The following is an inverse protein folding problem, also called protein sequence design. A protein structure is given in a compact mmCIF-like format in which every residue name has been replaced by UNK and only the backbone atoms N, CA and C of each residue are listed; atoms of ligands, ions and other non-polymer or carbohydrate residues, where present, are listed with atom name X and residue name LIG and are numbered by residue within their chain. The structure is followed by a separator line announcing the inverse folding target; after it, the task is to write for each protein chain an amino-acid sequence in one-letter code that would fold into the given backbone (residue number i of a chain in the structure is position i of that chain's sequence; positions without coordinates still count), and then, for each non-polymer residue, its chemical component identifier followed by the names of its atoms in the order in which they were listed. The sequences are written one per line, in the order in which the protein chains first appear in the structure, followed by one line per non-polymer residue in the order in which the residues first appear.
data_IF_129344582871
#
_entry.id   IF_129344582871
#
_cell.length_a   1.000
_cell.length_b   1.000
_cell.length_c   1.000
_cell.angle_alpha   90.00
_cell.angle_beta   90.00
_cell.angle_gamma   90.00
#
_symmetry.space_group_name_H-M   'P 1'
#
loop_
_entity.id
_entity.type
_entity.pdbx_description
1 polymer ?
#
# COMPACT_ATOMS: atom_id res chain seq x y z
N UNK A 1 -3.23 21.56 31.46
CA UNK A 1 -4.97 21.09 30.82
C UNK A 1 -4.93 20.49 29.25
N UNK A 2 -4.40 21.17 28.69
CA UNK A 2 -3.68 20.89 27.01
C UNK A 2 -2.98 19.73 26.67
N UNK A 3 -2.90 18.54 27.14
CA UNK A 3 -1.92 17.59 26.96
C UNK A 3 -2.90 16.20 27.33
N UNK A 4 -3.74 16.51 28.40
CA UNK A 4 -4.54 15.28 28.26
C UNK A 4 -5.92 15.27 27.24
N UNK A 5 -6.55 16.57 26.47
CA UNK A 5 -7.27 16.92 25.44
C UNK A 5 -6.49 16.71 24.04
N UNK A 6 -5.47 16.40 24.09
CA UNK A 6 -4.41 16.40 22.84
C UNK A 6 -4.70 14.81 22.59
N UNK A 7 -3.83 14.23 24.43
CA UNK A 7 -3.94 12.70 23.98
C UNK A 7 -5.57 11.66 23.59
N UNK A 8 -6.63 12.43 24.44
CA UNK A 8 -8.33 11.83 24.17
C UNK A 8 -8.22 12.20 22.76
N UNK A 9 -7.86 13.13 21.55
CA UNK A 9 -8.56 13.52 20.17
C UNK A 9 -7.39 12.69 19.51
N UNK A 10 -6.38 12.56 20.01
CA UNK A 10 -4.95 11.75 18.96
C UNK A 10 -5.93 9.96 19.12
N UNK A 11 -6.17 9.91 20.35
CA UNK A 11 -6.47 8.14 21.09
C UNK A 11 -8.26 7.95 19.87
N UNK A 12 -9.05 9.14 19.69
CA UNK A 12 -10.02 8.95 18.90
C UNK A 12 -10.08 9.09 17.15
N UNK A 13 -8.74 9.99 16.70
CA UNK A 13 -8.59 9.59 15.24
C UNK A 13 -7.90 8.10 15.16
N UNK A 14 -6.86 7.60 15.94
CA UNK A 14 -6.40 6.91 15.39
C UNK A 14 -7.81 5.22 16.09
N UNK A 15 -8.65 5.43 16.92
CA UNK A 15 -9.78 4.54 16.88
C UNK A 15 -10.56 4.53 15.37
N UNK A 16 -10.55 5.79 14.94
CA UNK A 16 -11.25 6.03 13.74
C UNK A 16 -10.46 5.71 12.84
N UNK A 17 -9.31 5.67 12.77
CA UNK A 17 -8.78 5.28 11.66
C UNK A 17 -8.65 3.33 11.34
N UNK A 18 -8.56 2.90 12.33
CA UNK A 18 -8.44 1.53 12.99
C UNK A 18 -9.77 0.28 12.13
N UNK A 19 -10.93 1.65 12.75
CA UNK A 19 -12.40 0.93 12.76
C UNK A 19 -12.58 0.99 10.76
N UNK A 20 -11.83 2.24 9.84
CA UNK A 20 -11.76 2.21 8.74
C UNK A 20 -11.25 1.48 8.30
N UNK A 21 -9.94 1.30 8.47
CA UNK A 21 -9.24 0.11 7.98
C UNK A 21 -9.66 -1.73 7.85
N UNK A 22 -10.32 -1.49 9.37
CA UNK A 22 -11.46 -3.17 9.58
C UNK A 22 -12.12 -3.11 8.89
N UNK A 23 -13.59 -2.13 8.98
CA UNK A 23 -14.43 -2.21 7.63
C UNK A 23 -14.24 -2.24 6.21
N UNK A 24 -13.00 -1.23 6.04
CA UNK A 24 -12.73 -1.71 4.57
C UNK A 24 -12.24 -2.87 4.31
N UNK A 25 -11.30 -3.80 5.42
CA UNK A 25 -10.63 -4.92 4.54
C UNK A 25 -11.75 -6.14 5.07
N UNK A 26 -12.66 -5.90 6.12
CA UNK A 26 -13.71 -7.43 6.61
C UNK A 26 -14.70 -6.74 5.57
N UNK A 27 -15.08 -5.89 5.45
CA UNK A 27 -16.45 -5.60 3.71
C UNK A 27 -15.92 -6.19 2.43
N UNK A 28 -14.73 -6.13 1.93
CA UNK A 28 -13.45 -6.62 1.32
C UNK A 28 -13.70 -7.73 1.30
N UNK A 29 -12.68 -8.69 2.36
CA UNK A 29 -13.08 -10.37 2.44
C UNK A 29 -13.97 -10.83 2.29
N UNK A 30 -15.66 -9.84 3.09
CA UNK A 30 -17.00 -10.47 2.74
C UNK A 30 -17.71 -10.18 1.43
N UNK A 31 -17.04 -9.67 0.56
CA UNK A 31 -17.10 -9.20 -0.42
C UNK A 31 -16.81 -10.62 -1.36
N UNK A 32 -15.07 -10.85 -1.35
CA UNK A 32 -14.50 -11.63 -1.79
C UNK A 32 -15.37 -13.03 -1.77
N UNK A 33 -16.09 -13.50 -0.35
CA UNK A 33 -16.27 -14.88 -0.20
C UNK A 33 -17.97 -14.88 -1.18
N UNK A 34 -18.65 -13.63 -1.24
CA UNK A 34 -19.84 -13.77 -2.32
C UNK A 34 -19.35 -13.84 -3.89
N UNK A 35 -18.12 -13.61 -3.84
CA UNK A 35 -17.63 -13.68 -5.84
C UNK A 35 -17.15 -14.70 -6.34
N UNK A 36 -17.93 -15.42 -7.40
CA UNK A 36 -17.15 -16.86 -8.12
C UNK A 36 -15.24 -16.64 -8.36
N UNK A 37 -15.05 -15.92 -7.92
CA UNK A 37 -13.59 -15.75 -7.70
C UNK A 37 -13.28 -16.94 -6.26
N UNK A 38 -13.02 -18.17 -6.64
CA UNK A 38 -12.71 -19.06 -5.51
C UNK A 38 -11.62 -19.33 -5.93
N UNK A 39 -10.37 -18.55 -4.86
CA UNK A 39 -8.99 -18.84 -4.87
C UNK A 39 -8.54 -17.71 -3.73
N UNK A 40 -9.54 -16.91 -2.94
CA UNK A 40 -8.72 -16.29 -1.48
C UNK A 40 -9.53 -16.36 -0.37
N UNK A 41 -8.86 -17.80 0.12
CA UNK A 41 -8.87 -18.22 1.27
C UNK A 41 -8.23 -17.89 2.40
N UNK A 42 -8.00 -17.02 2.86
CA UNK A 42 -7.25 -16.57 3.87
C UNK A 42 -6.85 -17.21 4.97
N UNK A 43 -7.76 -18.23 5.21
CA UNK A 43 -7.67 -19.24 5.89
C UNK A 43 -8.44 -20.70 5.82
N UNK A 44 -7.65 -21.61 5.04
CA UNK A 44 -8.19 -22.61 4.67
C UNK A 44 -6.71 -23.51 4.36
N UNK A 45 -6.57 -23.87 5.36
CA UNK A 45 -5.82 -24.96 5.89
C UNK A 45 -6.31 -26.22 4.69
N UNK A 46 -5.54 -26.68 3.80
CA UNK A 46 -5.96 -28.34 2.37
C UNK A 46 -5.50 -29.10 3.50
N UNK A 47 -6.88 -29.43 3.82
CA UNK A 47 -6.97 -31.37 4.21
C UNK A 47 -5.83 -31.95 3.48
N UNK A 48 -5.01 -32.40 3.42
CA UNK A 48 -4.02 -33.49 2.68
C UNK A 48 -4.30 -34.92 3.38
N UNK A 49 -5.29 -35.75 2.76
CA UNK A 49 -4.89 -37.38 3.14
C UNK A 49 -2.97 -38.28 3.85
N UNK A 50 -3.16 -38.18 4.72
CA UNK A 50 -2.18 -38.71 5.35
C UNK A 50 -1.44 -39.67 4.51
N UNK A 51 -0.15 -39.48 4.44
CA UNK A 51 0.81 -40.18 3.94
C UNK A 51 1.34 -40.90 4.75
N UNK A 52 1.95 -42.22 4.82
CA UNK A 52 3.20 -42.75 5.78
C UNK A 52 4.26 -42.05 5.25
N UNK A 53 4.89 -41.69 6.84
CA UNK A 53 5.93 -40.66 6.73
C UNK A 53 5.36 -39.40 7.40
N UNK A 54 4.34 -39.14 7.36
CA UNK A 54 4.17 -37.67 7.67
C UNK A 54 4.19 -37.72 9.20
N UNK A 55 4.30 -36.69 9.74
CA UNK A 55 4.08 -36.02 11.80
C UNK A 55 2.67 -36.55 12.16
N UNK A 56 2.46 -37.69 12.90
CA UNK A 56 1.40 -37.72 13.82
C UNK A 56 1.22 -36.77 14.39
N UNK A 57 1.33 -35.95 14.90
CA UNK A 57 1.21 -35.11 15.60
C UNK A 57 0.20 -33.80 15.02
N UNK A 58 0.24 -33.82 13.48
CA UNK A 58 -0.37 -32.82 12.48
C UNK A 58 -1.39 -33.58 11.86
N UNK A 59 -2.50 -35.01 13.03
CA UNK A 59 -3.03 -35.52 11.96
C UNK A 59 -4.32 -34.44 13.13
N UNK A 60 -5.35 -33.96 11.76
CA UNK A 60 -6.62 -33.42 12.70
C UNK A 60 -7.67 -34.98 13.13
N UNK A 61 -7.75 -34.83 14.57
CA UNK A 61 -8.41 -35.84 15.36
C UNK A 61 -9.29 -35.70 15.08
N UNK A 62 -10.60 -34.63 14.77
CA UNK A 62 -12.16 -34.60 14.92
C UNK A 62 -12.56 -34.26 13.08
N UNK A 63 -11.41 -34.44 12.67
CA UNK A 63 -11.89 -35.03 11.08
C UNK A 63 -11.84 -36.23 11.38
N UNK A 64 -10.94 -36.98 11.62
CA UNK A 64 -10.50 -38.30 11.64
C UNK A 64 -12.13 -39.01 12.21
N UNK A 65 -12.08 -38.65 13.40
CA UNK A 65 -13.69 -38.93 14.07
C UNK A 65 -15.06 -38.46 13.50
N UNK A 66 -15.08 -37.94 12.28
CA UNK A 66 -16.37 -37.77 11.45
C UNK A 66 -16.25 -38.75 9.98
N UNK A 67 -15.01 -38.89 9.56
CA UNK A 67 -14.96 -39.19 8.38
C UNK A 67 -14.11 -40.73 8.40
N UNK A 68 -13.44 -41.32 9.16
CA UNK A 68 -13.06 -42.28 9.50
C UNK A 68 -11.45 -42.50 8.41
N UNK A 69 -11.44 -40.84 8.16
CA UNK A 69 -9.88 -40.85 7.09
C UNK A 69 -9.14 -40.13 8.16
N UNK A 70 -7.49 -40.40 7.74
CA UNK A 70 -6.17 -39.61 8.62
C UNK A 70 -6.25 -38.01 7.56
N UNK A 71 -6.20 -37.18 7.87
CA UNK A 71 -6.28 -35.63 7.25
C UNK A 71 -4.67 -35.26 8.14
N UNK A 72 -3.80 -34.81 8.05
CA UNK A 72 -2.64 -33.61 8.34
C UNK A 72 -3.54 -32.64 7.74
N UNK A 73 -3.10 -31.54 9.02
CA UNK A 73 -3.16 -30.02 8.37
C UNK A 73 -2.17 -29.58 7.90
N UNK A 74 -2.17 -29.17 6.66
CA UNK A 74 -1.15 -28.94 6.03
C UNK A 74 -1.01 -27.44 6.43
N UNK A 75 -0.29 -27.30 7.65
CA UNK A 75 -0.14 -25.56 7.77
C UNK A 75 0.45 -25.16 6.90
N UNK A 76 -0.14 -23.90 5.95
CA UNK A 76 0.91 -23.27 4.95
C UNK A 76 2.21 -22.52 6.11
N UNK A 77 3.09 -22.77 5.77
CA UNK A 77 4.54 -22.65 6.38
C UNK A 77 4.66 -21.15 6.63
N UNK A 78 4.39 -21.04 8.03
CA UNK A 78 4.52 -19.08 8.26
C UNK A 78 5.11 -18.70 7.76
N UNK A 79 4.86 -17.98 6.34
CA UNK A 79 5.69 -17.33 5.48
C UNK A 79 5.68 -15.96 6.04
N UNK A 80 6.57 -16.18 7.36
CA UNK A 80 6.86 -14.27 7.98
C UNK A 80 8.01 -13.33 6.94
N UNK A 81 6.91 -13.14 6.10
CA UNK A 81 7.10 -12.20 4.91
C UNK A 81 6.95 -10.81 5.52
N UNK A 82 8.30 -10.14 5.81
CA UNK A 82 8.75 -8.71 5.82
C UNK A 82 7.81 -8.27 4.97
N UNK A 83 7.25 -7.04 5.54
CA UNK A 83 6.87 -6.30 4.19
C UNK A 83 6.91 -5.26 4.74
N UNK A 84 7.51 -4.51 3.80
CA UNK A 84 7.99 -2.40 4.20
C UNK A 84 6.80 -1.83 3.26
N UNK A 85 5.71 -0.78 4.28
CA UNK A 85 5.02 0.10 3.52
C UNK A 85 5.77 1.06 3.36
N UNK A 86 5.87 1.78 2.21
CA UNK A 86 5.96 3.22 1.94
C UNK A 86 5.42 4.08 1.42
N UNK A 87 4.98 5.00 2.35
CA UNK A 87 4.06 6.09 2.01
C UNK A 87 5.32 7.48 1.95
N UNK A 88 4.45 7.68 0.45
CA UNK A 88 5.10 9.53 -0.10
C UNK A 88 4.84 10.58 1.23
N UNK A 89 5.03 11.30 1.93
CA UNK A 89 4.34 12.26 2.54
C UNK A 89 4.96 14.19 1.65
N UNK A 90 5.11 14.09 0.55
CA UNK A 90 5.85 15.41 -0.49
C UNK A 90 4.83 16.17 -0.24
N UNK A 91 5.16 17.34 -0.72
CA UNK A 91 3.97 18.55 -0.28
C UNK A 91 2.99 18.12 -1.93
N UNK A 92 3.47 17.78 -3.03
CA UNK A 92 2.09 17.35 -3.45
C UNK A 92 1.17 16.24 -3.31
N UNK A 93 1.18 15.49 -2.59
CA UNK A 93 0.67 14.68 -1.61
C UNK A 93 -0.45 15.08 -0.41
N UNK A 94 -0.43 16.61 -0.56
CA UNK A 94 -1.40 17.45 -0.11
C UNK A 94 -2.72 17.84 -0.87
N UNK A 95 -2.85 17.75 -2.13
CA UNK A 95 -3.60 18.09 -3.33
C UNK A 95 -4.73 16.62 -2.79
N UNK A 96 -5.77 17.23 -3.27
CA UNK A 96 -6.95 16.77 -3.38
C UNK A 96 -8.35 17.75 -4.18
N UNK A 97 -8.58 17.27 -4.78
CA UNK A 97 -9.71 17.83 -5.12
C UNK A 97 -11.23 18.12 -4.65
N UNK A 98 -11.24 16.94 -3.37
CA UNK A 98 -12.58 16.53 -3.05
C UNK A 98 -12.25 16.30 -1.38
N UNK A 99 -13.12 16.04 -0.64
CA UNK A 99 -13.20 15.89 0.72
C UNK A 99 -11.77 15.08 1.09
N UNK A 100 -11.04 14.12 0.37
CA UNK A 100 -9.52 13.16 1.07
C UNK A 100 -8.61 13.87 -0.28
N UNK A 101 -7.62 14.22 0.85
CA UNK A 101 -6.51 14.31 -0.31
C UNK A 101 -5.48 13.04 -0.49
N UNK A 102 -4.38 12.78 -1.33
CA UNK A 102 -3.52 11.83 -2.22
C UNK A 102 -2.96 11.56 -0.55
N UNK A 103 -2.73 12.84 0.40
CA UNK A 103 -1.52 11.88 1.34
C UNK A 103 -2.99 11.15 2.47
N UNK A 104 -4.28 11.61 2.59
CA UNK A 104 -5.10 11.04 3.27
C UNK A 104 -5.45 10.07 2.51
N UNK A 105 -6.02 9.69 1.74
CA UNK A 105 -5.95 8.03 0.84
C UNK A 105 -4.98 7.27 1.21
N UNK A 106 -3.80 7.96 0.70
CA UNK A 106 -2.51 6.70 0.96
C UNK A 106 -2.32 6.50 2.17
N UNK A 107 -2.81 7.15 3.31
CA UNK A 107 -2.66 6.85 4.66
C UNK A 107 -4.20 5.56 5.51
N UNK A 108 -5.08 5.82 5.09
CA UNK A 108 -6.12 4.76 4.66
C UNK A 108 -5.84 3.90 3.74
N UNK A 109 -5.48 3.66 2.61
CA UNK A 109 -4.80 2.58 2.12
C UNK A 109 -3.52 2.02 2.89
N UNK A 110 -2.59 2.48 3.47
CA UNK A 110 -1.23 2.00 4.12
C UNK A 110 -2.35 1.44 5.60
N UNK A 111 -2.93 1.80 6.39
CA UNK A 111 -3.78 1.61 7.28
C UNK A 111 -4.54 0.18 6.70
N UNK A 112 -5.19 -0.01 6.10
CA UNK A 112 -5.53 -0.84 5.30
C UNK A 112 -5.02 -2.61 5.11
N UNK A 113 -3.90 -2.09 4.53
CA UNK A 113 -2.65 -3.17 3.96
C UNK A 113 -2.24 -3.74 5.53
N UNK A 114 -1.56 -2.75 6.86
CA UNK A 114 -0.77 -3.06 7.74
C UNK A 114 -2.07 -3.51 8.33
N UNK A 115 -3.21 -3.61 8.34
CA UNK A 115 -4.18 -4.80 9.02
C UNK A 115 -4.17 -6.01 8.22
N UNK A 116 -4.50 -5.93 6.99
CA UNK A 116 -4.83 -6.65 6.20
C UNK A 116 -3.33 -8.23 6.43
N UNK A 117 -2.32 -7.47 6.29
CA UNK A 117 -1.14 -8.26 6.57
C UNK A 117 -0.96 -8.49 8.08
N UNK A 118 -1.27 -7.66 8.71
CA UNK A 118 -1.03 -8.02 10.41
C UNK A 118 -2.02 -9.48 10.73
N UNK A 119 -3.64 -9.35 10.13
CA UNK A 119 -4.02 -10.28 9.94
C UNK A 119 -3.38 -11.55 9.48
N UNK A 120 -2.79 -11.41 8.40
CA UNK A 120 -2.10 -12.55 8.14
C UNK A 120 -0.65 -13.22 8.61
N UNK A 121 -0.27 -12.59 9.91
CA UNK A 121 0.74 -12.56 10.61
C UNK A 121 1.88 -12.45 9.99
N UNK A 122 1.84 -11.76 8.68
CA UNK A 122 2.95 -10.80 8.11
C UNK A 122 3.72 -9.97 9.09
N UNK A 123 4.91 -10.08 9.16
CA UNK A 123 6.14 -8.34 9.72
C UNK A 123 5.69 -7.71 9.63
N UNK A 124 4.86 -6.45 9.18
CA UNK A 124 4.86 -5.32 8.90
C UNK A 124 5.87 -3.87 9.47
N UNK A 125 6.54 -3.71 8.23
CA UNK A 125 6.82 -2.12 8.65
C UNK A 125 6.71 -0.85 7.99
N UNK A 126 6.48 0.48 7.94
CA UNK A 126 6.49 1.38 7.89
C UNK A 126 7.10 2.57 7.80
N UNK A 127 7.80 3.26 6.71
CA UNK A 127 7.77 4.16 6.29
C UNK A 127 7.28 5.17 5.38
N UNK A 128 7.64 6.33 6.19
CA UNK A 128 6.79 7.81 5.59
C UNK A 128 8.29 8.26 5.06
N UNK A 129 8.56 9.16 3.96
CA UNK A 129 9.51 10.05 3.40
C UNK A 129 8.84 10.90 2.35
N UNK A 130 10.06 12.19 2.47
CA UNK A 130 10.05 13.28 1.36
C UNK A 130 10.93 13.14 0.73
N UNK A 131 11.96 14.14 0.48
CA UNK A 131 13.47 13.91 0.37
C UNK A 131 14.14 13.22 0.97
N UNK A 132 13.87 12.32 2.53
CA UNK A 132 14.12 12.05 3.34
C UNK A 132 13.47 11.21 4.13
N UNK A 133 14.09 10.21 4.81
CA UNK A 133 13.03 9.06 5.44
C UNK A 133 12.55 9.93 6.79
N UNK A 134 11.39 10.23 7.28
CA UNK A 134 10.90 10.72 8.50
C UNK A 134 10.27 10.03 9.32
N UNK A 135 9.72 9.13 9.18
CA UNK A 135 9.47 8.22 9.85
C UNK A 135 9.83 6.40 9.66
N UNK A 136 10.47 5.80 10.34
CA UNK A 136 10.92 4.57 10.20
C UNK A 136 10.35 3.34 11.34
N UNK A 137 9.59 2.80 10.81
CA UNK A 137 8.97 1.89 11.97
C UNK A 137 9.22 0.17 11.21
N UNK A 138 10.60 -0.33 12.07
CA UNK A 138 11.38 -2.01 11.46
C UNK A 138 9.97 -2.51 11.24
N UNK A 139 9.77 -4.00 10.42
CA UNK A 139 9.14 -4.96 10.04
C UNK A 139 8.90 -5.84 11.65
N UNK A 140 7.53 -6.09 12.13
CA UNK A 140 7.43 -6.84 13.13
C UNK A 140 5.81 -7.21 13.34
N UNK A 141 5.97 -8.68 13.68
CA UNK A 141 4.39 -9.74 13.81
C UNK A 141 4.14 -9.38 15.21
N UNK A 142 4.61 -8.85 16.25
CA UNK A 142 4.77 -8.91 17.71
C UNK A 142 3.09 -8.09 17.92
N UNK A 143 2.19 -8.29 18.57
CA UNK A 143 1.20 -7.60 19.48
C UNK A 143 1.40 -6.41 19.61
N UNK A 144 0.39 -5.25 19.48
CA UNK A 144 0.65 -4.03 19.56
C UNK A 144 1.56 -3.15 18.61
N UNK A 145 2.18 -3.92 17.67
CA UNK A 145 2.74 -3.37 16.58
C UNK A 145 1.90 -2.60 15.22
N UNK A 146 0.92 -3.37 15.07
CA UNK A 146 -0.01 -2.41 14.10
C UNK A 146 -0.44 -1.22 14.55
N UNK A 147 -0.72 -1.10 16.04
CA UNK A 147 -1.11 0.12 16.92
C UNK A 147 0.26 1.57 16.50
N UNK A 148 1.41 1.06 16.75
CA UNK A 148 2.09 2.03 16.35
C UNK A 148 2.19 2.27 14.89
N UNK A 149 2.42 1.29 14.12
CA UNK A 149 2.21 2.08 12.15
C UNK A 149 0.86 3.25 12.11
N UNK A 150 -0.28 2.53 12.92
CA UNK A 150 -1.41 3.49 12.37
C UNK A 150 -1.64 5.08 13.68
N UNK A 151 -0.45 4.75 14.87
CA UNK A 151 -0.17 6.33 15.28
C UNK A 151 1.10 6.82 14.20
N UNK A 152 1.65 6.55 13.75
CA UNK A 152 3.02 7.42 13.10
C UNK A 152 1.92 7.36 11.90
N UNK A 153 1.45 6.64 11.45
CA UNK A 153 0.28 7.46 9.95
C UNK A 153 -0.75 8.92 10.77
N UNK A 154 -1.22 8.77 11.68
CA UNK A 154 -1.91 9.98 12.37
C UNK A 154 -1.06 10.87 12.61
N UNK A 155 0.16 11.01 12.68
CA UNK A 155 1.11 11.93 13.43
C UNK A 155 2.06 12.60 11.80
N UNK A 156 1.07 11.98 10.79
CA UNK A 156 2.39 12.44 9.64
C UNK A 156 2.06 13.80 9.12
N UNK A 157 2.89 14.77 8.66
CA UNK A 157 2.41 16.07 8.27
C UNK A 157 3.50 16.09 6.74
N UNK A 158 2.94 16.98 5.91
CA UNK A 158 3.44 17.11 4.16
C UNK A 158 4.97 17.71 4.61
N UNK A 159 5.27 17.13 4.01
CA UNK A 159 7.15 17.40 4.02
C UNK A 159 7.06 18.89 2.75
N UNK A 160 8.32 19.03 2.26
CA UNK A 160 8.06 20.37 1.52
C UNK A 160 8.80 20.11 0.18
N UNK A 161 9.65 18.82 -0.17
CA UNK A 161 10.40 18.18 -1.35
C UNK A 161 9.92 16.84 -1.71
N UNK A 162 10.20 16.90 -2.79
CA UNK A 162 9.86 15.32 -3.33
C UNK A 162 11.20 14.90 -3.68
N UNK A 163 11.52 13.40 -3.35
CA UNK A 163 12.96 12.91 -3.64
C UNK A 163 12.29 11.49 -3.89
N UNK A 164 11.32 10.72 -4.49
CA UNK A 164 11.73 9.45 -4.32
C UNK A 164 12.22 8.52 -4.26
N UNK A 165 13.65 8.85 -5.37
CA UNK A 165 14.54 7.95 -5.39
C UNK A 165 15.62 7.54 -4.15
N UNK A 166 16.21 8.62 -3.85
CA UNK A 166 16.89 8.76 -2.42
C UNK A 166 16.93 7.64 -1.39
N UNK A 167 15.05 8.04 -0.76
CA UNK A 167 14.72 6.72 0.03
C UNK A 167 14.75 5.37 -0.33
N UNK A 168 14.20 4.95 -1.60
CA UNK A 168 14.21 3.89 -2.25
C UNK A 168 15.56 3.03 -2.09
N UNK A 169 16.66 4.00 -1.99
CA UNK A 169 18.04 3.25 -2.51
C UNK A 169 18.72 3.03 -1.12
N UNK A 170 18.30 3.79 -0.04
CA UNK A 170 18.87 3.78 1.26
C UNK A 170 18.24 2.67 1.44
N UNK A 171 16.72 2.14 1.25
CA UNK A 171 16.08 0.91 1.95
C UNK A 171 16.69 -0.07 1.11
N UNK A 172 17.35 -0.68 -0.48
CA UNK A 172 17.87 -0.96 -0.78
C UNK A 172 18.66 -1.60 -0.41
N UNK A 173 19.92 -0.58 0.27
CA UNK A 173 20.93 -0.71 1.27
C UNK A 173 21.09 -1.53 2.30
N UNK A 174 19.74 -1.06 2.78
CA UNK A 174 19.28 -1.47 4.36
C UNK A 174 18.48 -2.86 4.54
N UNK A 175 17.58 -3.42 3.56
CA UNK A 175 17.52 -4.57 3.25
C UNK A 175 18.37 -5.91 3.24
N UNK A 176 17.85 -6.70 4.45
CA UNK A 176 18.51 -8.22 4.87
C UNK A 176 18.47 -8.89 4.20
N UNK A 177 16.85 -8.93 4.41
CA UNK A 177 16.04 -10.30 4.04
C UNK A 177 15.22 -10.27 2.45
N UNK A 178 14.86 -11.07 2.25
CA UNK A 178 13.58 -10.85 0.95
C UNK A 178 12.32 -10.52 1.33
N UNK A 179 11.58 -9.44 0.59
CA UNK A 179 9.91 -9.31 1.38
C UNK A 179 9.66 -8.55 0.10
N UNK A 180 8.24 -7.85 0.67
CA UNK A 180 7.39 -7.42 -0.02
C UNK A 180 7.70 -5.64 0.66
N UNK A 181 7.67 -4.71 -1.17
CA UNK A 181 7.62 -3.14 -0.51
C UNK A 181 6.50 -2.70 -1.36
N UNK A 182 5.70 -2.34 -1.07
CA UNK A 182 4.67 -1.66 -0.96
C UNK A 182 4.83 -0.16 -1.16
N UNK A 183 4.65 0.85 -2.09
CA UNK A 183 4.95 2.12 -2.37
C UNK A 183 3.85 2.52 -3.26
N UNK A 184 3.71 3.73 -2.07
CA UNK A 184 2.50 4.43 -2.12
C UNK A 184 2.68 6.41 -2.81
N UNK A 185 2.72 6.86 -3.72
CA UNK A 185 3.22 7.67 -4.11
C UNK A 185 2.48 8.57 -5.45
N UNK A 186 2.33 9.45 -5.41
CA UNK A 186 2.22 10.06 -6.94
C UNK A 186 3.34 10.30 -7.66
N UNK A 187 4.49 9.88 -7.70
CA UNK A 187 5.45 9.90 -8.47
C UNK A 187 5.84 11.06 -9.09
N UNK A 188 5.63 12.27 -8.61
CA UNK A 188 5.94 13.53 -9.43
C UNK A 188 7.12 14.02 -9.23
N UNK A 189 8.18 13.40 -9.34
CA UNK A 189 9.62 13.36 -9.51
C UNK A 189 10.25 13.04 -10.81
N UNK A 190 11.60 13.09 -10.97
CA UNK A 190 12.20 12.68 -12.39
C UNK A 190 12.04 11.18 -11.96
N UNK A 191 11.04 10.41 -13.38
CA UNK A 191 10.95 9.22 -13.08
C UNK A 191 11.85 8.47 -13.66
N UNK A 192 12.75 8.65 -14.56
CA UNK A 192 14.20 7.89 -14.62
C UNK A 192 14.97 7.87 -12.99
N UNK A 193 15.02 8.52 -12.70
CA UNK A 193 15.98 8.20 -11.01
C UNK A 193 14.65 7.36 -10.23
N UNK A 194 13.33 7.38 -9.89
CA UNK A 194 12.88 6.67 -9.14
C UNK A 194 12.87 4.96 -9.58
N UNK A 195 12.74 5.07 -11.35
CA UNK A 195 12.78 3.91 -11.93
C UNK A 195 13.47 3.03 -11.66
N UNK A 196 15.30 3.76 -11.21
CA UNK A 196 16.25 3.18 -11.22
C UNK A 196 16.36 2.73 -9.40
N UNK A 197 15.97 3.55 -8.39
CA UNK A 197 15.68 3.13 -7.20
C UNK A 197 14.70 2.06 -7.00
N UNK A 198 13.50 1.71 -7.83
CA UNK A 198 12.65 0.90 -7.64
C UNK A 198 13.50 -0.86 -8.44
N UNK A 199 14.10 -0.34 -9.02
CA UNK A 199 15.14 -1.43 -9.96
C UNK A 199 16.31 -1.58 -9.08
N UNK A 200 16.79 -0.94 -8.33
CA UNK A 200 18.14 -1.68 -7.31
C UNK A 200 17.13 -2.19 -6.11
N UNK A 201 15.92 -2.17 -5.61
CA UNK A 201 15.11 -2.80 -4.47
C UNK A 201 14.64 -3.96 -4.98
N UNK A 202 14.29 -3.94 -6.49
CA UNK A 202 14.40 -5.60 -6.87
C UNK A 202 15.19 -6.34 -7.25
N UNK A 203 16.55 -5.58 -7.75
CA UNK A 203 17.65 -6.47 -8.10
C UNK A 203 18.03 -7.23 -6.52
N UNK A 204 17.47 -7.19 -5.36
CA UNK A 204 17.92 -7.52 -4.34
C UNK A 204 17.14 -8.49 -3.71
N UNK A 205 16.41 -8.73 -4.65
CA UNK A 205 14.88 -10.09 -4.86
C UNK A 205 14.11 -9.13 -3.84
N UNK A 206 13.20 -8.45 -3.59
CA UNK A 206 12.31 -7.84 -3.02
C UNK A 206 11.31 -7.45 -4.12
N UNK A 207 9.92 -7.89 -3.59
CA UNK A 207 9.03 -8.14 -4.66
C UNK A 207 8.17 -6.34 -4.60
N UNK A 208 7.99 -5.73 -5.66
CA UNK A 208 7.66 -4.46 -5.84
C UNK A 208 6.21 -4.59 -5.81
N UNK A 209 5.12 -3.48 -4.97
CA UNK A 209 4.40 -3.20 -5.65
C UNK A 209 3.90 -1.89 -5.36
N UNK A 210 3.77 -1.34 -6.65
CA UNK A 210 3.72 0.35 -6.65
C UNK A 210 1.86 0.79 -6.95
N UNK A 211 1.88 1.99 -5.89
CA UNK A 211 0.52 2.57 -6.31
C UNK A 211 0.56 4.04 -6.37
N UNK A 212 0.25 4.12 -7.69
CA UNK A 212 0.59 5.27 -8.41
C UNK A 212 -0.76 6.48 -7.87
N UNK A 213 -0.59 6.89 -7.09
CA UNK A 213 -1.96 7.77 -6.20
C UNK A 213 -2.18 9.13 -6.87
N UNK A 214 -3.31 9.27 -8.06
CA UNK A 214 -3.08 10.52 -8.74
C UNK A 214 -4.86 10.98 -8.21
N UNK A 215 -5.15 12.17 -7.89
CA UNK A 215 -6.57 12.97 -7.74
C UNK A 215 -7.13 12.79 -9.10
N UNK A 216 -8.60 12.80 -8.72
CA UNK A 216 -9.68 12.67 -10.23
C UNK A 216 -9.56 13.51 -10.75
N UNK A 217 -8.87 15.04 -10.43
CA UNK A 217 -9.29 16.21 -11.25
C UNK A 217 -7.61 16.32 -11.93
N UNK A 218 -6.58 15.53 -11.42
CA UNK A 218 -5.54 15.28 -11.94
C UNK A 218 -5.77 14.55 -13.52
N UNK A 219 -6.42 13.57 -13.46
CA UNK A 219 -6.90 12.29 -14.56
C UNK A 219 -7.81 13.05 -15.21
N UNK A 220 -8.36 14.22 -15.50
CA UNK A 220 -9.71 14.78 -15.88
C UNK A 220 -9.46 16.46 -16.47
N UNK A 221 -8.50 16.93 -15.38
CA UNK A 221 -8.51 18.08 -15.87
C UNK A 221 -9.55 18.93 -16.14
N UNK A 222 -10.51 19.08 -15.10
CA UNK A 222 -11.70 19.49 -15.38
C UNK A 222 -12.41 20.83 -15.18
N UNK A 223 -11.31 22.02 -15.36
CA UNK A 223 -11.56 23.60 -15.55
C UNK A 223 -11.83 23.61 -16.74
N UNK A 224 -12.35 25.09 -16.69
CA UNK A 224 -13.11 25.81 -17.62
C UNK A 224 -12.91 27.04 -17.67
N UNK A 225 -12.50 27.30 -16.69
CA UNK A 225 -11.92 29.07 -16.07
C UNK A 225 -10.88 29.18 -16.00
N UNK A 226 -11.03 30.89 -16.67
CA UNK A 226 -9.21 30.97 -16.26
C UNK A 226 -8.67 30.68 -14.74
N UNK A 227 -7.83 29.53 -14.48
CA UNK A 227 -7.14 29.04 -13.06
C UNK A 227 -5.93 29.19 -12.64
N UNK A 228 -6.01 30.13 -11.34
CA UNK A 228 -4.45 29.97 -10.91
C UNK A 228 -3.83 28.35 -10.36
N UNK A 229 -3.02 28.06 -10.69
CA UNK A 229 -2.53 26.65 -10.61
C UNK A 229 -1.16 27.05 -9.07
N UNK A 230 -1.15 25.98 -8.23
CA UNK A 230 0.12 26.45 -7.25
C UNK A 230 0.49 25.14 -7.30
N UNK A 231 1.88 25.45 -7.63
CA UNK A 231 2.96 24.55 -7.02
C UNK A 231 3.04 24.30 -5.14
N UNK A 232 2.76 22.63 -4.95
CA UNK A 232 2.89 22.61 -3.89
C UNK A 232 4.21 22.33 -3.05
N UNK A 233 5.10 22.09 -4.15
CA UNK A 233 5.92 22.43 -3.13
C UNK A 233 7.37 23.85 -3.87
N UNK A 234 7.06 24.35 -4.53
CA UNK A 234 8.02 25.77 -4.48
C UNK A 234 6.99 26.94 -4.48
N UNK A 235 5.72 26.31 -3.98
CA UNK A 235 4.75 27.20 -4.10
C UNK A 235 5.04 28.33 -5.25
N UNK A 236 4.85 28.26 -6.26
CA UNK A 236 5.10 29.25 -7.00
C UNK A 236 3.57 28.87 -7.88
N UNK A 237 2.82 30.08 -8.39
CA UNK A 237 1.62 30.49 -8.99
C UNK A 237 1.43 30.57 -11.00
N UNK A 238 0.91 30.14 -10.97
CA UNK A 238 0.87 30.12 -12.95
C UNK A 238 -0.80 30.67 -13.03
N UNK A 239 -0.85 31.26 -13.83
CA UNK A 239 -2.84 31.49 -14.18
C UNK A 239 -2.30 30.90 -15.61
N UNK A 240 -3.45 29.98 -16.23
CA UNK A 240 -3.26 29.72 -17.11
C UNK A 240 -4.97 29.31 -17.32
N UNK A 241 -5.00 29.12 -18.99
CA UNK A 241 -6.37 29.06 -19.34
C UNK A 241 -6.65 27.75 -20.10
N UNK A 242 -7.21 26.80 -19.22
CA UNK A 242 -7.12 25.56 -19.08
C UNK A 242 -7.16 25.02 -20.25
N UNK A 243 -8.23 25.56 -21.14
CA UNK A 243 -9.14 24.91 -22.49
C UNK A 243 -7.34 24.82 -23.45
N UNK A 244 -6.57 25.64 -23.03
CA UNK A 244 -5.74 25.92 -24.00
C UNK A 244 -4.61 25.05 -23.75
N UNK A 245 -4.36 24.20 -22.63
CA UNK A 245 -3.64 23.45 -21.88
C UNK A 245 -3.51 22.11 -21.48
N UNK A 246 -4.89 21.81 -21.77
CA UNK A 246 -5.88 20.85 -21.26
C UNK A 246 -5.24 19.52 -22.00
N UNK A 247 -5.45 19.73 -23.25
CA UNK A 247 -4.90 18.34 -24.56
C UNK A 247 -3.30 17.58 -23.66
N UNK A 248 -2.45 19.24 -23.45
CA UNK A 248 -1.28 19.02 -23.32
C UNK A 248 -0.81 18.59 -22.54
N UNK A 249 -1.43 18.74 -21.08
CA UNK A 249 -1.52 18.76 -19.65
C UNK A 249 -1.78 16.89 -19.90
N UNK A 250 -2.55 16.61 -20.06
CA UNK A 250 -3.56 15.24 -20.20
C UNK A 250 -2.77 14.07 -21.34
N UNK A 251 -1.84 14.61 -22.08
CA UNK A 251 -1.25 13.66 -22.53
C UNK A 251 0.66 13.58 -22.14
N UNK A 252 0.82 14.43 -21.37
CA UNK A 252 2.06 14.43 -20.14
C UNK A 252 1.86 13.20 -19.26
N UNK A 253 0.34 13.87 -18.65
CA UNK A 253 -0.07 12.21 -17.52
C UNK A 253 -0.39 10.71 -18.03
N UNK A 254 -0.81 11.20 -18.92
CA UNK A 254 -0.73 9.72 -19.88
C UNK A 254 0.27 8.98 -20.27
N UNK A 255 1.13 9.51 -20.73
CA UNK A 255 2.73 9.45 -20.99
C UNK A 255 3.40 9.00 -19.89
N UNK A 256 3.18 9.76 -18.77
CA UNK A 256 4.04 8.88 -17.23
C UNK A 256 3.34 8.14 -17.02
N UNK A 257 2.25 8.02 -17.08
CA UNK A 257 1.35 6.76 -15.87
C UNK A 257 1.73 5.43 -17.34
N UNK A 258 1.71 5.39 -18.75
CA UNK A 258 2.47 4.42 -19.75
C UNK A 258 4.15 4.37 -19.73
N UNK A 259 4.68 5.38 -19.30
CA UNK A 259 6.42 4.95 -19.15
C UNK A 259 6.84 4.28 -18.14
N UNK A 260 6.02 4.60 -17.24
CA UNK A 260 5.87 3.84 -15.49
C UNK A 260 5.36 2.59 -15.73
N UNK A 261 4.06 2.48 -16.27
CA UNK A 261 3.30 1.03 -16.30
C UNK A 261 4.72 -0.56 -17.17
N UNK A 262 4.79 0.56 -18.48
CA UNK A 262 6.13 -0.15 -19.62
C UNK A 262 7.55 -1.16 -18.41
N UNK A 263 8.28 0.04 -17.66
CA UNK A 263 9.37 0.72 -17.10
C UNK A 263 9.12 -0.92 -16.32
N UNK A 264 8.27 -0.72 -14.93
CA UNK A 264 8.17 -1.33 -14.21
C UNK A 264 7.62 -2.75 -14.34
N UNK A 265 7.27 -3.33 -15.81
CA UNK A 265 6.51 -4.50 -16.06
C UNK A 265 7.40 -5.05 -16.45
N UNK A 266 8.52 -3.99 -17.11
CA UNK A 266 9.95 -5.04 -17.90
C UNK A 266 10.71 -5.56 -16.82
N UNK A 267 10.54 -5.23 -15.47
CA UNK A 267 11.88 -5.44 -14.45
C UNK A 267 10.28 -6.64 -13.52
N UNK A 268 9.20 -6.67 -14.07
CA UNK A 268 8.23 -7.46 -13.22
C UNK A 268 7.85 -6.69 -11.47
N UNK A 269 7.76 -5.96 -11.86
CA UNK A 269 7.40 -4.89 -10.57
C UNK A 269 6.06 -4.61 -10.65
N UNK A 270 5.02 -4.68 -9.50
CA UNK A 270 3.31 -4.57 -10.40
C UNK A 270 3.11 -2.47 -10.02
N UNK A 271 2.62 -2.61 -11.32
CA UNK A 271 2.51 -1.05 -10.90
C UNK A 271 0.45 -1.08 -11.04
N UNK A 272 0.04 -0.37 -10.78
CA UNK A 272 -1.32 0.14 -10.38
C UNK A 272 -1.29 1.88 -9.97
N UNK A 273 -1.95 2.25 -10.86
CA UNK A 273 -2.88 3.80 -10.79
C UNK A 273 -3.76 3.42 -10.12
N UNK A 274 -4.05 4.42 -9.46
CA UNK A 274 -5.17 4.74 -8.45
C UNK A 274 -5.80 6.00 -8.30
N UNK A 275 -6.71 6.09 -8.86
CA UNK A 275 -7.54 7.37 -8.65
C UNK A 275 -8.12 7.70 -7.43
N UNK A 276 -7.85 8.60 -7.04
CA UNK A 276 -8.24 8.83 -5.38
C UNK A 276 -9.51 8.88 -4.78
N UNK A 277 -10.82 9.20 -5.91
CA UNK A 277 -12.21 9.14 -5.58
C UNK A 277 -12.70 7.69 -5.54
N UNK A 278 -11.93 6.66 -6.33
CA UNK A 278 -12.38 5.57 -5.89
C UNK A 278 -12.13 5.07 -4.76
N UNK A 279 -13.27 3.84 -4.32
CA UNK A 279 -13.06 2.75 -3.40
C UNK A 279 -11.96 2.64 -3.13
N UNK A 280 -11.02 2.12 -1.60
CA UNK A 280 -10.02 1.60 -1.40
C UNK A 280 -9.81 0.15 -1.98
N UNK A 281 -10.98 -0.58 -1.98
CA UNK A 281 -11.13 -2.18 -2.47
C UNK A 281 -10.96 -2.21 -3.79
N UNK A 282 -10.63 -1.48 -4.84
CA UNK A 282 -9.85 -1.87 -5.94
C UNK A 282 -8.94 -1.89 -5.71
N UNK A 283 -7.96 -0.95 -4.80
CA UNK A 283 -6.82 -1.15 -4.51
C UNK A 283 -6.18 -2.07 -3.70
N UNK A 284 -6.91 -2.82 -2.92
CA UNK A 284 -6.95 -4.31 -2.33
C UNK A 284 -6.62 -5.05 -2.73
N UNK A 285 -8.24 -5.52 -4.01
CA UNK A 285 -8.12 -6.08 -4.92
C UNK A 285 -6.98 -6.49 -5.62
N UNK A 286 -6.60 -5.46 -6.16
CA UNK A 286 -5.41 -5.27 -7.16
C UNK A 286 -3.54 -6.25 -6.70
N UNK A 287 -3.68 -5.81 -5.12
CA UNK A 287 -2.85 -6.21 -4.29
C UNK A 287 -3.04 -8.08 -4.11
N UNK A 288 -3.97 -7.86 -3.89
CA UNK A 288 -4.27 -9.42 -3.33
C UNK A 288 -3.92 -10.64 -4.73
N UNK A 289 -4.49 -9.75 -5.79
CA UNK A 289 -4.01 -10.59 -7.25
C UNK A 289 -2.85 -10.44 -7.83
N UNK A 290 -2.19 -9.82 -6.84
CA UNK A 290 -0.46 -9.64 -7.45
C UNK A 290 -0.21 -10.90 -6.34
N UNK A 291 -0.27 -10.96 -4.97
CA UNK A 291 0.12 -11.93 -4.33
C UNK A 291 -0.22 -13.59 -4.43
N UNK A 292 -1.55 -13.84 -5.25
CA UNK A 292 -1.71 -14.83 -5.28
C UNK A 292 -1.10 -15.68 -6.34
N UNK A 293 -0.34 -14.62 -7.21
CA UNK A 293 0.05 -15.28 -8.98
C UNK A 293 1.58 -15.44 -8.08
N UNK A 294 1.78 -15.41 -6.91
CA UNK A 294 3.74 -15.34 -6.70
C UNK A 294 3.37 -16.75 -5.65
N UNK A 295 1.85 -17.00 -5.19
CA UNK A 295 2.15 -18.74 -4.38
C UNK A 295 1.82 -19.57 -5.13
#
# INVERSE_FOLDING_TARGET
YSSAASDVYKRQRIGSMELRARTVVEGFLSGLHRSPFKGFSVEFAEYRQYLPGDDLSTIDWKVYARSDRYYVKKFDEETNVECHLLLDVSGSMGYGSRDVTKLAYGSYLTASLAYLMNRQRDAVGFIAFDDNIVTHLPPSARPGHLRSVLLALNQLSLGTRSNVAKPLHQLADSLVKRGVVVLLSDLLDDPAKTIQGLKHLRFRGTDIVVFHLLDHDELTFPYDRLTRFRDMETLDEVMAAPLEVRDHYLGEIESLVSHYKRELGLVGIDYQLVDTSKSLDFALMSYLSTRSRRQ
#
